data_IF_319662671621
#
_entry.id   IF_319662671621
#
_cell.length_a   1.000
_cell.length_b   1.000
_cell.length_c   1.000
_cell.angle_alpha   90.00
_cell.angle_beta   90.00
_cell.angle_gamma   90.00
#
_symmetry.space_group_name_H-M   'P 1'
#
loop_
_entity.id
_entity.type
_entity.pdbx_description
1 polymer ?
#
# COMPACT_ATOMS: atom_id res chain seq x y z
N UNK A 1 -26.90 -32.77 20.14
CA UNK A 1 -26.87 -32.59 18.36
C UNK A 1 -26.39 -31.53 18.26
N UNK A 2 -25.42 -31.43 17.95
CA UNK A 2 -23.61 -30.75 18.09
C UNK A 2 -23.94 -29.93 16.62
N UNK A 3 -24.79 -28.83 16.10
CA UNK A 3 -24.85 -28.26 14.75
C UNK A 3 -23.07 -27.63 14.80
N UNK A 4 -22.57 -29.06 13.37
CA UNK A 4 -21.61 -28.89 12.92
C UNK A 4 -21.96 -27.15 12.04
N UNK A 5 -21.43 -26.00 12.54
CA UNK A 5 -21.19 -24.87 12.18
C UNK A 5 -20.48 -24.84 10.67
N UNK A 6 -20.76 -25.15 9.47
CA UNK A 6 -20.13 -25.56 8.20
C UNK A 6 -19.85 -24.47 8.02
N UNK A 7 -18.23 -24.32 7.81
CA UNK A 7 -17.42 -23.27 7.24
C UNK A 7 -17.32 -23.27 5.83
N UNK A 8 -17.88 -21.65 6.07
CA UNK A 8 -18.15 -21.25 4.26
C UNK A 8 -17.23 -21.09 3.78
N UNK A 9 -16.94 -21.34 2.71
CA UNK A 9 -15.92 -20.85 1.70
C UNK A 9 -15.94 -19.75 1.30
N UNK A 10 -15.05 -18.54 1.84
CA UNK A 10 -14.89 -17.14 1.20
C UNK A 10 -13.63 -17.37 -0.11
N UNK A 11 -14.22 -17.00 -0.91
CA UNK A 11 -13.92 -16.61 -2.71
C UNK A 11 -13.54 -14.75 -2.28
N UNK A 12 -12.06 -14.75 -3.22
CA UNK A 12 -11.72 -13.51 -3.58
C UNK A 12 -12.77 -12.75 -4.68
N UNK A 13 -13.05 -11.24 -4.66
CA UNK A 13 -13.69 -10.70 -5.52
C UNK A 13 -13.73 -11.15 -7.01
N UNK A 14 -12.33 -10.91 -7.28
CA UNK A 14 -11.77 -11.53 -8.71
C UNK A 14 -12.25 -12.88 -9.08
N UNK A 15 -12.36 -13.78 -8.02
CA UNK A 15 -12.68 -15.69 -8.09
C UNK A 15 -14.11 -14.73 -8.40
N UNK A 16 -15.07 -14.21 -7.50
CA UNK A 16 -16.30 -14.04 -7.76
C UNK A 16 -16.97 -13.52 -9.46
N UNK A 17 -16.09 -12.94 -9.77
CA UNK A 17 -16.28 -12.21 -11.05
C UNK A 17 -15.94 -13.46 -11.96
N UNK A 18 -14.66 -14.03 -11.98
CA UNK A 18 -14.65 -15.17 -13.16
C UNK A 18 -16.06 -16.67 -12.90
N UNK A 19 -16.29 -16.31 -12.00
CA UNK A 19 -17.32 -17.26 -11.45
C UNK A 19 -18.58 -16.81 -12.01
N UNK A 20 -19.06 -15.88 -11.71
CA UNK A 20 -19.90 -14.82 -13.21
C UNK A 20 -19.84 -15.09 -14.21
N UNK A 21 -18.17 -14.94 -15.08
CA UNK A 21 -17.73 -15.01 -16.12
C UNK A 21 -18.31 -16.60 -17.12
N UNK A 22 -18.05 -17.08 -16.16
CA UNK A 22 -18.04 -18.64 -16.28
C UNK A 22 -19.28 -18.79 -16.47
N UNK A 23 -20.56 -18.27 -15.83
CA UNK A 23 -22.05 -18.29 -15.77
C UNK A 23 -22.80 -17.90 -17.00
N UNK A 24 -21.58 -16.46 -17.47
CA UNK A 24 -22.41 -15.73 -19.07
C UNK A 24 -22.05 -16.83 -20.13
N UNK A 25 -20.39 -17.70 -20.19
CA UNK A 25 -20.34 -18.39 -20.99
C UNK A 25 -20.81 -19.80 -20.66
N UNK A 26 -21.73 -20.55 -20.36
CA UNK A 26 -22.28 -21.66 -19.73
C UNK A 26 -23.27 -21.08 -19.04
N UNK A 27 -24.86 -20.85 -19.64
CA UNK A 27 -25.96 -20.20 -18.84
C UNK A 27 -26.81 -21.62 -18.71
N UNK A 28 -26.33 -23.25 -19.18
CA UNK A 28 -27.02 -24.33 -19.31
C UNK A 28 -26.02 -24.70 -18.04
N UNK A 29 -25.03 -24.30 -17.26
CA UNK A 29 -24.76 -25.27 -15.86
C UNK A 29 -26.01 -24.63 -15.20
N UNK A 30 -25.94 -25.81 -14.24
CA UNK A 30 -26.59 -25.67 -13.08
C UNK A 30 -25.05 -24.96 -12.29
N UNK A 31 -26.04 -24.45 -11.63
CA UNK A 31 -25.57 -23.47 -9.79
C UNK A 31 -24.48 -24.80 -8.90
N UNK A 32 -24.98 -26.18 -9.11
CA UNK A 32 -24.00 -26.43 -8.39
C UNK A 32 -22.95 -27.19 -8.92
N UNK A 33 -23.08 -26.83 -10.37
CA UNK A 33 -22.10 -27.52 -11.55
C UNK A 33 -21.03 -26.90 -11.05
N UNK A 34 -21.50 -25.31 -11.32
CA UNK A 34 -20.72 -24.13 -11.59
C UNK A 34 -20.02 -24.11 -10.04
N UNK A 35 -20.33 -24.49 -8.71
CA UNK A 35 -19.75 -24.63 -7.46
C UNK A 35 -18.62 -25.41 -7.53
N UNK A 36 -19.21 -26.70 -8.51
CA UNK A 36 -17.73 -27.79 -8.57
C UNK A 36 -17.03 -27.57 -9.13
N UNK A 37 -16.99 -26.64 -10.21
CA UNK A 37 -16.09 -25.64 -11.50
C UNK A 37 -14.75 -24.75 -9.98
N UNK A 38 -15.50 -24.30 -9.99
CA UNK A 38 -14.98 -23.03 -8.80
C UNK A 38 -14.02 -24.03 -7.90
N UNK A 39 -14.76 -24.82 -7.15
CA UNK A 39 -13.77 -25.69 -6.46
C UNK A 39 -12.42 -26.44 -7.15
N UNK A 40 -12.52 -26.75 -8.63
CA UNK A 40 -11.39 -27.28 -8.87
C UNK A 40 -10.40 -26.22 -9.21
N UNK A 41 -11.17 -24.82 -9.75
CA UNK A 41 -10.40 -23.81 -10.53
C UNK A 41 -9.20 -22.96 -9.78
N UNK A 42 -9.98 -22.91 -8.18
CA UNK A 42 -9.39 -22.05 -7.58
C UNK A 42 -9.01 -23.13 -6.35
N UNK A 43 -8.60 -24.20 -6.54
CA UNK A 43 -8.04 -25.32 -5.27
C UNK A 43 -9.02 -24.97 -4.11
N UNK A 44 -10.06 -25.07 -3.93
CA UNK A 44 -11.17 -24.71 -2.53
C UNK A 44 -11.35 -26.10 -1.69
N UNK A 45 -11.22 -26.29 -0.54
CA UNK A 45 -10.78 -26.68 0.25
C UNK A 45 -12.21 -27.68 0.05
N UNK A 46 -13.37 -26.93 -0.77
CA UNK A 46 -14.95 -27.44 -0.72
C UNK A 46 -15.70 -26.65 -2.11
N UNK A 47 -16.84 -27.25 -2.63
CA UNK A 47 -17.52 -26.46 -3.65
C UNK A 47 -18.35 -25.27 -2.62
N UNK A 48 -18.28 -23.71 -3.59
CA UNK A 48 -19.55 -23.30 -2.66
C UNK A 48 -20.75 -23.89 -2.92
N UNK A 49 -21.47 -23.10 -2.27
CA UNK A 49 -22.78 -23.89 -1.98
C UNK A 49 -23.87 -23.35 -2.76
N UNK A 50 -24.70 -23.52 -3.46
CA UNK A 50 -25.26 -23.47 -4.21
C UNK A 50 -25.98 -22.41 -4.18
N UNK A 51 -26.67 -21.62 -3.21
CA UNK A 51 -27.45 -20.37 -2.85
C UNK A 51 -25.97 -19.32 -2.77
N UNK A 52 -24.80 -19.72 -2.10
CA UNK A 52 -23.63 -18.67 -2.30
C UNK A 52 -23.10 -18.49 -3.63
N UNK A 53 -23.12 -19.16 -4.48
CA UNK A 53 -22.84 -19.05 -6.03
C UNK A 53 -24.03 -18.01 -6.66
N UNK A 54 -25.65 -18.77 -6.71
CA UNK A 54 -26.95 -17.50 -6.74
C UNK A 54 -26.19 -16.17 -6.21
N UNK A 55 -25.83 -15.70 -4.51
CA UNK A 55 -26.07 -14.93 -4.86
C UNK A 55 -24.70 -14.18 -5.34
N UNK A 56 -23.81 -14.56 -5.83
CA UNK A 56 -22.67 -14.18 -6.41
C UNK A 56 -23.04 -13.85 -7.99
N UNK A 57 -23.93 -14.66 -8.16
CA UNK A 57 -24.23 -14.10 -9.42
C UNK A 57 -25.37 -12.96 -9.49
N UNK A 58 -26.26 -12.81 -9.03
CA UNK A 58 -26.76 -12.08 -8.47
C UNK A 58 -26.45 -10.69 -8.46
N UNK A 59 -25.02 -10.38 -7.73
CA UNK A 59 -24.61 -9.65 -7.47
C UNK A 59 -23.28 -8.93 -8.38
N UNK A 60 -23.52 -9.60 -9.35
CA UNK A 60 -22.53 -9.13 -10.93
C UNK A 60 -22.33 -7.85 -10.75
N UNK A 61 -22.75 -7.09 -10.89
CA UNK A 61 -23.51 -5.63 -11.39
C UNK A 61 -22.21 -4.71 -10.25
N UNK A 62 -22.54 -4.96 -8.72
CA UNK A 62 -21.99 -4.46 -7.90
C UNK A 62 -20.43 -5.09 -7.88
N UNK A 63 -20.42 -6.64 -8.18
CA UNK A 63 -18.66 -6.77 -8.06
C UNK A 63 -17.74 -6.09 -8.98
N UNK A 64 -18.36 -5.89 -10.65
CA UNK A 64 -17.74 -5.28 -11.37
C UNK A 64 -17.62 -3.67 -10.92
N UNK A 65 -18.25 -2.84 -10.60
CA UNK A 65 -18.35 -1.39 -9.94
C UNK A 65 -16.91 -1.61 -8.81
N UNK A 66 -16.17 -2.47 -8.47
CA UNK A 66 -15.27 -2.58 -7.65
C UNK A 66 -13.76 -2.09 -8.33
N UNK A 67 -13.11 -1.35 -7.38
CA UNK A 67 -11.74 -0.96 -8.18
C UNK A 67 -11.00 -2.26 -8.60
N UNK A 68 -9.61 -2.11 -9.26
CA UNK A 68 -8.96 -2.90 -9.50
C UNK A 68 -7.97 -3.14 -8.11
N UNK A 69 -7.53 -2.43 -7.53
CA UNK A 69 -6.71 -2.56 -6.27
C UNK A 69 -7.43 -3.63 -5.18
N UNK A 70 -8.87 -4.07 -5.27
CA UNK A 70 -9.54 -4.56 -4.38
C UNK A 70 -9.95 -5.99 -4.62
N UNK A 71 -9.88 -6.06 -5.83
CA UNK A 71 -10.35 -7.26 -6.77
C UNK A 71 -9.49 -8.84 -5.64
N UNK A 72 -8.76 -8.60 -5.38
CA UNK A 72 -7.82 -9.56 -4.88
C UNK A 72 -8.46 -9.62 -2.95
N UNK A 73 -9.18 -8.56 -2.48
CA UNK A 73 -10.15 -8.96 -1.35
C UNK A 73 -10.83 -9.89 -1.44
N UNK A 74 -11.35 -10.44 -0.40
CA UNK A 74 -12.10 -11.54 0.24
C UNK A 74 -13.45 -10.65 0.42
N UNK A 75 -13.47 -9.76 0.91
CA UNK A 75 -14.56 -8.91 1.48
C UNK A 75 -14.15 -7.82 0.68
N UNK A 76 -15.41 -6.93 0.16
CA UNK A 76 -15.72 -5.13 -0.35
C UNK A 76 -14.96 -4.54 0.55
N UNK A 77 -14.30 -3.44 0.53
CA UNK A 77 -14.08 -2.46 1.28
C UNK A 77 -15.37 -1.34 1.25
N UNK A 78 -15.26 -0.81 2.26
CA UNK A 78 -16.43 0.34 2.67
C UNK A 78 -16.47 1.65 1.75
N UNK A 79 -16.98 2.03 0.93
CA UNK A 79 -17.38 3.23 0.25
C UNK A 79 -16.19 4.13 0.73
N UNK A 80 -16.47 4.50 2.02
CA UNK A 80 -16.27 5.37 3.18
C UNK A 80 -14.25 5.29 3.25
N UNK A 81 -13.71 4.12 3.01
CA UNK A 81 -12.76 3.49 3.24
C UNK A 81 -12.26 3.69 1.71
N UNK A 82 -12.62 3.72 0.75
CA UNK A 82 -12.30 3.81 -0.69
C UNK A 82 -11.84 5.53 -0.91
N UNK A 83 -13.48 6.43 -0.12
CA UNK A 83 -12.84 7.91 -0.26
C UNK A 83 -12.05 8.12 0.08
N UNK A 84 -11.68 7.68 1.57
CA UNK A 84 -10.13 7.79 2.08
C UNK A 84 -9.38 7.53 1.37
N UNK A 85 -8.71 6.69 1.29
CA UNK A 85 -7.61 6.18 0.34
C UNK A 85 -7.58 7.02 -1.21
N UNK A 86 -8.26 7.23 -1.91
CA UNK A 86 -8.37 8.31 -2.48
C UNK A 86 -8.09 9.68 -2.50
N UNK A 87 -8.51 10.27 -1.22
CA UNK A 87 -7.91 11.49 -1.11
C UNK A 87 -6.24 11.36 -0.51
N UNK A 88 -6.29 9.92 0.23
CA UNK A 88 -4.13 10.00 0.61
C UNK A 88 -3.49 9.80 -0.85
N UNK A 89 -4.24 9.23 -1.21
CA UNK A 89 -3.60 8.66 -2.83
C UNK A 89 -2.98 9.75 -3.87
N UNK A 90 -4.49 10.77 -4.05
CA UNK A 90 -3.86 11.78 -4.75
C UNK A 90 -3.38 12.90 -3.97
N UNK A 91 -2.74 13.16 -3.00
CA UNK A 91 -1.70 13.80 -2.23
C UNK A 91 -0.54 13.13 -1.81
N UNK A 92 -0.46 12.10 -2.16
CA UNK A 92 0.95 11.26 -2.15
C UNK A 92 1.38 11.67 -3.94
N UNK A 93 0.62 11.13 -4.70
CA UNK A 93 0.60 11.58 -6.10
C UNK A 93 1.22 13.15 -6.62
N UNK A 94 0.26 13.76 -5.90
CA UNK A 94 0.81 15.78 -5.46
C UNK A 94 2.43 15.84 -5.05
N UNK A 95 2.59 15.29 -3.95
CA UNK A 95 3.65 15.48 -3.41
C UNK A 95 4.61 14.58 -4.33
N UNK A 96 4.72 13.41 -5.17
CA UNK A 96 5.84 13.31 -6.08
C UNK A 96 5.55 13.70 -6.60
N UNK A 97 4.92 14.86 -7.76
CA UNK A 97 5.02 15.79 -8.37
C UNK A 97 6.10 17.13 -8.37
N UNK A 98 5.43 17.11 -6.76
CA UNK A 98 6.71 18.37 -6.34
C UNK A 98 7.53 17.97 -6.02
N UNK A 99 8.72 16.91 -5.93
CA UNK A 99 9.30 15.83 -5.12
C UNK A 99 9.75 16.31 -3.85
N UNK A 100 8.65 16.26 -3.60
CA UNK A 100 8.04 16.43 -1.97
C UNK A 100 8.23 15.38 -1.37
N UNK A 101 9.05 14.73 -0.22
CA UNK A 101 8.91 13.03 0.16
C UNK A 101 7.91 13.54 1.85
N UNK A 102 7.04 12.59 1.94
CA UNK A 102 6.00 12.34 2.87
C UNK A 102 6.57 11.03 3.91
N UNK A 103 7.12 12.13 4.76
CA UNK A 103 7.42 10.89 5.91
C UNK A 103 6.31 9.77 6.36
N UNK A 104 6.24 8.63 6.90
CA UNK A 104 5.50 8.12 7.25
C UNK A 104 4.82 8.57 8.25
N UNK A 105 5.05 8.62 9.42
CA UNK A 105 4.52 10.04 10.26
C UNK A 105 3.27 11.20 10.13
N UNK A 106 3.59 11.63 9.07
CA UNK A 106 3.06 12.52 8.71
C UNK A 106 1.79 11.88 7.55
N UNK A 107 1.63 10.52 6.92
CA UNK A 107 1.01 10.49 6.39
C UNK A 107 0.11 9.73 6.71
N UNK A 108 0.04 9.33 7.79
CA UNK A 108 -0.97 8.49 9.07
C UNK A 108 -1.66 10.21 9.45
N UNK A 109 -1.12 10.82 9.52
CA UNK A 109 -1.74 12.33 10.43
C UNK A 109 -2.43 12.63 9.57
N UNK A 110 -2.30 12.78 7.91
CA UNK A 110 -3.21 13.03 6.85
C UNK A 110 -4.57 11.62 7.14
N UNK A 111 -3.91 10.69 6.99
CA UNK A 111 -5.57 9.73 7.29
C UNK A 111 -6.11 10.15 8.40
N UNK A 112 -5.51 10.46 9.25
CA UNK A 112 -6.53 11.49 10.18
C UNK A 112 -7.85 12.52 9.84
N UNK A 113 -7.05 13.48 9.39
CA UNK A 113 -7.64 14.44 9.02
C UNK A 113 -8.40 14.44 7.85
N UNK A 114 -8.25 13.51 7.08
CA UNK A 114 -9.41 13.23 5.91
C UNK A 114 -10.05 12.11 6.10
N UNK A 115 -10.11 11.22 7.16
CA UNK A 115 -10.97 10.81 8.28
C UNK A 115 -12.25 11.41 8.92
N UNK A 116 -11.58 12.77 9.74
CA UNK A 116 -12.13 13.60 9.45
C UNK A 116 -13.20 14.95 9.15
N UNK A 117 -12.04 14.85 7.68
CA UNK A 117 -12.72 15.81 6.36
C UNK A 117 -14.31 15.11 5.68
N UNK A 118 -13.62 13.75 5.71
CA UNK A 118 -14.57 12.71 5.50
C UNK A 118 -16.19 12.40 6.43
N UNK A 119 -15.98 12.83 7.64
CA UNK A 119 -16.48 12.41 8.81
C UNK A 119 -17.35 11.04 8.94
N UNK A 120 -16.00 10.34 8.40
CA UNK A 120 -15.70 8.79 9.12
C UNK A 120 -16.40 8.90 10.61
N UNK A 121 -17.23 7.97 11.09
CA UNK A 121 -17.58 7.99 12.13
C UNK A 121 -16.40 7.06 12.69
N UNK A 122 -15.63 7.29 14.51
CA UNK A 122 -14.64 7.05 14.71
C UNK A 122 -14.98 5.63 14.95
N UNK A 123 -15.74 4.27 14.97
CA UNK A 123 -16.20 2.97 15.40
C UNK A 123 -15.87 2.13 13.80
N UNK A 124 -16.09 3.27 12.77
CA UNK A 124 -15.15 2.27 11.45
C UNK A 124 -13.81 3.44 10.92
N UNK A 125 -13.42 3.92 12.05
CA UNK A 125 -11.96 4.38 11.29
C UNK A 125 -11.13 3.19 11.53
N UNK A 126 -9.74 3.39 10.90
CA UNK A 126 -8.40 2.57 10.61
C UNK A 126 -8.01 2.98 12.04
N UNK A 127 -7.06 2.04 12.50
CA UNK A 127 -6.04 2.16 13.80
C UNK A 127 -5.04 3.26 12.46
N UNK A 128 -4.72 3.84 12.36
CA UNK A 128 -3.32 4.32 12.07
C UNK A 128 -2.34 4.16 12.87
N UNK A 129 -1.88 3.29 12.64
CA UNK A 129 -0.20 2.62 12.77
C UNK A 129 0.56 1.89 11.60
N UNK A 130 1.78 1.96 12.14
CA UNK A 130 2.66 1.82 11.10
C UNK A 130 2.54 0.42 10.76
N UNK A 131 2.84 -0.60 11.64
CA UNK A 131 2.93 -1.94 11.25
C UNK A 131 1.28 -3.14 10.70
N UNK A 132 0.34 -1.48 11.07
CA UNK A 132 -1.24 -1.92 10.64
C UNK A 132 -1.13 -1.33 9.02
N UNK A 133 -2.06 -0.60 9.43
CA UNK A 133 -3.13 0.59 8.30
C UNK A 133 -1.99 0.72 7.44
N UNK A 134 -0.57 1.68 7.89
CA UNK A 134 0.34 2.26 6.76
C UNK A 134 1.09 1.43 5.75
N UNK A 135 1.34 0.13 6.20
CA UNK A 135 1.92 -0.94 5.91
C UNK A 135 1.19 -1.74 4.59
N UNK A 136 0.08 -1.88 5.20
CA UNK A 136 -1.44 -2.30 3.88
C UNK A 136 -1.96 -1.37 3.02
N UNK A 137 -1.87 0.04 3.17
CA UNK A 137 -2.20 0.72 2.27
C UNK A 137 -0.99 0.91 1.64
N UNK A 138 0.24 1.05 1.60
CA UNK A 138 1.20 1.21 0.79
C UNK A 138 1.24 -0.23 0.07
N UNK A 139 0.97 -1.09 0.54
CA UNK A 139 1.15 -2.21 -0.24
C UNK A 139 0.07 -2.39 -1.06
N UNK A 140 -1.21 -1.87 -0.71
CA UNK A 140 -2.13 -2.40 -1.75
C UNK A 140 -1.75 -0.89 -2.95
N UNK A 141 -1.35 0.15 -2.96
CA UNK A 141 -0.93 1.01 -3.49
C UNK A 141 -0.10 0.87 -4.06
N UNK A 142 1.19 0.11 -4.08
CA UNK A 142 2.39 -0.16 -4.38
C UNK A 142 3.47 0.92 -3.89
N UNK A 143 3.05 1.51 -2.90
CA UNK A 143 3.32 2.97 -2.49
C UNK A 143 5.10 2.15 -1.72
N UNK A 144 6.66 2.79 -2.73
CA UNK A 144 7.56 2.49 -1.53
C UNK A 144 8.25 3.36 -0.72
N UNK A 145 8.91 3.13 0.39
CA UNK A 145 9.57 3.76 1.07
C UNK A 145 11.04 4.06 0.32
N UNK A 146 11.59 4.94 0.39
CA UNK A 146 12.93 5.73 -0.71
C UNK A 146 13.63 6.34 0.77
N UNK A 147 14.83 5.89 0.93
CA UNK A 147 15.55 7.01 1.48
C UNK A 147 16.34 8.06 0.75
N UNK A 148 15.92 9.00 0.97
CA UNK A 148 16.55 10.60 0.44
C UNK A 148 18.24 9.91 0.77
N UNK A 149 19.23 9.98 -0.29
CA UNK A 149 20.14 10.20 0.04
C UNK A 149 20.61 11.28 -0.14
N UNK A 150 20.15 12.43 0.98
CA UNK A 150 20.55 14.18 1.29
C UNK A 150 21.51 14.76 -0.45
N UNK A 151 21.88 15.63 -0.68
CA UNK A 151 22.73 16.12 -1.51
C UNK A 151 23.15 15.18 -2.76
N UNK A 152 23.67 14.01 -2.12
CA UNK A 152 24.30 13.09 -3.16
C UNK A 152 23.43 12.35 -4.06
N UNK A 153 22.31 12.44 -4.33
CA UNK A 153 21.04 12.14 -4.88
C UNK A 153 21.08 13.03 -6.46
N UNK A 154 21.08 14.35 -5.77
CA UNK A 154 21.32 15.87 -6.75
C UNK A 154 22.63 15.77 -7.82
N UNK A 155 23.71 15.25 -6.89
CA UNK A 155 25.13 15.23 -7.84
C UNK A 155 25.14 14.40 -8.99
N UNK A 156 26.05 15.00 -9.79
CA UNK A 156 26.60 14.24 -11.52
C UNK A 156 27.61 13.25 -10.97
N UNK A 157 27.32 12.29 -10.69
CA UNK A 157 28.22 10.92 -10.31
C UNK A 157 29.63 11.24 -11.19
N UNK A 158 29.32 11.31 -12.79
CA UNK A 158 30.51 11.36 -13.49
C UNK A 158 31.66 12.61 -13.39
N UNK A 159 30.45 13.02 -13.40
CA UNK A 159 31.41 15.03 -13.24
C UNK A 159 32.18 14.94 -12.25
N UNK A 160 31.54 14.29 -10.69
CA UNK A 160 31.98 14.74 -9.34
C UNK A 160 33.01 13.69 -9.41
N UNK A 161 32.74 12.22 -9.71
CA UNK A 161 34.18 11.88 -10.42
C UNK A 161 35.59 12.13 -10.56
N UNK A 162 35.36 12.53 -11.76
CA UNK A 162 36.16 13.31 -12.97
C UNK A 162 36.78 14.73 -11.68
N UNK A 163 35.96 15.25 -11.58
CA UNK A 163 36.50 16.64 -10.45
C UNK A 163 36.93 15.96 -9.38
N UNK A 164 36.71 14.70 -8.91
CA UNK A 164 38.18 14.08 -7.29
C UNK A 164 39.09 13.39 -8.00
N UNK A 165 39.36 13.01 -9.26
CA UNK A 165 40.30 12.52 -9.76
C UNK A 165 41.42 13.71 -9.97
N UNK A 166 40.91 14.69 -10.48
CA UNK A 166 41.78 16.02 -10.65
C UNK A 166 41.93 16.77 -9.30
N UNK A 167 41.43 16.64 -8.64
CA UNK A 167 41.51 16.72 -7.12
C UNK A 167 42.63 16.04 -6.48
N UNK A 168 42.66 14.61 -6.94
CA UNK A 168 43.99 13.74 -6.44
C UNK A 168 45.26 13.86 -7.15
N UNK A 169 45.19 14.65 -8.11
CA UNK A 169 46.59 14.75 -9.15
C UNK A 169 46.96 16.39 -8.23
N UNK A 170 46.41 16.72 -7.77
CA UNK A 170 46.88 18.31 -7.70
C UNK A 170 47.04 17.95 -5.65
N UNK A 171 46.58 17.19 -5.31
CA UNK A 171 47.15 16.57 -3.86
C UNK A 171 48.13 15.74 -3.70
N UNK A 172 48.36 15.15 -4.75
CA UNK A 172 49.46 14.06 -4.75
C UNK A 172 50.74 15.25 -5.15
N UNK A 173 50.66 16.26 -5.52
CA UNK A 173 52.00 17.52 -5.88
C UNK A 173 52.29 17.98 -3.63
N UNK A 174 52.18 17.61 -2.87
CA UNK A 174 52.11 17.78 -1.90
C UNK A 174 52.10 16.82 -0.87
N UNK A 175 53.27 16.97 0.24
CA UNK A 175 53.82 15.37 1.14
C UNK A 175 52.08 15.62 1.99
N UNK A 176 51.79 14.21 2.51
CA UNK A 176 51.20 13.85 3.21
C UNK A 176 50.22 14.91 4.13
N UNK A 177 51.84 14.87 5.10
CA UNK A 177 51.68 16.05 5.97
C UNK A 177 51.19 17.81 5.83
N UNK A 178 51.22 17.81 4.53
CA UNK A 178 50.72 19.40 4.07
C UNK A 178 49.28 19.47 3.61
N UNK A 179 48.42 17.95 3.54
CA UNK A 179 47.58 18.08 3.29
C UNK A 179 46.17 17.84 4.35
N UNK A 180 45.79 19.33 4.47
CA UNK A 180 44.43 19.55 5.27
C UNK A 180 43.22 19.10 4.71
N UNK A 181 42.32 18.50 5.36
CA UNK A 181 41.01 17.84 4.91
C UNK A 181 39.96 19.51 6.04
N UNK A 182 39.53 20.15 5.41
CA UNK A 182 38.25 21.03 6.43
C UNK A 182 37.28 21.38 5.77
N UNK A 183 35.75 20.43 5.62
CA UNK A 183 34.77 20.56 5.54
C UNK A 183 34.10 21.06 7.00
N UNK A 184 32.55 21.67 6.23
CA UNK A 184 31.86 22.12 7.13
C UNK A 184 31.02 21.06 7.87
N UNK A 185 31.61 20.11 9.60
CA UNK A 185 30.70 19.68 10.33
C UNK A 185 29.96 20.50 11.24
N UNK A 186 28.82 20.66 10.29
CA UNK A 186 27.26 20.71 11.38
C UNK A 186 27.23 20.28 12.77
N UNK A 187 27.45 21.02 13.52
CA UNK A 187 27.39 20.51 15.50
C UNK A 187 25.90 20.46 15.51
N UNK A 188 25.32 19.20 15.05
CA UNK A 188 23.70 18.95 15.86
C UNK A 188 24.28 18.68 17.45
N UNK A 189 23.74 20.35 18.20
CA UNK A 189 23.36 20.32 19.20
C UNK A 189 21.64 19.42 19.59
N UNK A 190 21.65 18.17 20.58
CA UNK A 190 20.90 17.22 20.95
C UNK A 190 20.08 18.07 22.24
N UNK A 191 19.32 18.43 21.51
CA UNK A 191 18.24 19.06 22.55
C UNK A 191 17.61 17.70 23.22
N UNK A 192 18.27 17.25 24.84
CA UNK A 192 17.41 16.33 25.20
C UNK A 192 16.05 16.82 25.55
N UNK A 193 15.05 16.56 25.69
CA UNK A 193 13.92 16.64 25.80
C UNK A 193 13.86 16.32 27.38
N UNK A 194 13.74 16.97 28.17
CA UNK A 194 13.97 16.86 29.66
C UNK A 194 12.20 16.07 29.79
N UNK A 195 12.32 14.56 29.78
CA UNK A 195 10.93 14.40 30.24
C UNK A 195 10.33 14.89 31.81
N UNK A 196 9.88 16.34 31.66
CA UNK A 196 9.43 16.33 32.93
C UNK A 196 8.20 14.97 33.49
N UNK A 197 8.35 14.48 34.31
CA UNK A 197 7.53 13.77 35.70
C UNK A 197 6.82 14.78 36.34
N UNK A 198 5.46 15.05 35.90
CA UNK A 198 4.47 15.24 37.39
C UNK A 198 3.01 15.36 36.55
#
# INVERSE_FOLDING_TARGET
MQRELHRRVRLTKQQQLELCRMHSLEPTWSLAILGRWAEKQFALEKAPAKSSVKRIVESEAALKSIPADFIGLKKAPRASMLALDSCIVEMVLYAEQRHVPIPSRLLMLIGRLYADALHIPPTERPRFTRDGWLKHFMRRYGLRHRRDHGEIGSVDLPAARKAALDMRKTIAKYHPDDVYNMDEAAFFSRRRQALAYA
#
